data_IF_796635817509
#
_entry.id   IF_796635817509
#
_cell.length_a   1.000
_cell.length_b   1.000
_cell.length_c   1.000
_cell.angle_alpha   90.00
_cell.angle_beta   90.00
_cell.angle_gamma   90.00
#
_symmetry.space_group_name_H-M   'P 1'
#
loop_
_entity.id
_entity.type
_entity.pdbx_description
1 polymer ?
#
# COMPACT_ATOMS: atom_id res chain seq x y z
N UNK A 1 -7.49 -54.44 -5.91
CA UNK A 1 -6.98 -53.86 -6.97
C UNK A 1 -7.66 -52.59 -7.15
N UNK A 2 -7.18 -50.98 -6.83
CA UNK A 2 -5.87 -50.48 -6.71
C UNK A 2 -5.77 -48.91 -7.39
N UNK A 3 -5.23 -48.29 -7.35
CA UNK A 3 -4.98 -47.07 -7.65
C UNK A 3 -4.49 -46.98 -9.08
N UNK A 4 -5.38 -45.75 -9.48
CA UNK A 4 -3.77 -44.49 -10.81
C UNK A 4 -5.23 -43.49 -11.15
N UNK A 5 -5.27 -42.80 -10.99
CA UNK A 5 -4.05 -41.20 -11.14
C UNK A 5 -4.47 -41.06 -12.45
N UNK A 6 -5.27 -40.00 -12.50
CA UNK A 6 -5.19 -38.73 -13.38
C UNK A 6 -5.19 -37.78 -13.07
N UNK A 7 -4.06 -36.65 -12.33
CA UNK A 7 -4.19 -35.59 -11.76
C UNK A 7 -4.23 -34.74 -13.60
N UNK A 8 -5.05 -33.74 -13.43
CA UNK A 8 -5.54 -32.70 -13.77
C UNK A 8 -5.74 -31.37 -13.52
N UNK A 9 -4.38 -30.39 -13.32
CA UNK A 9 -4.25 -29.27 -12.49
C UNK A 9 -5.30 -28.34 -12.59
N UNK A 10 -6.55 -28.27 -11.82
CA UNK A 10 -7.41 -27.28 -11.76
C UNK A 10 -7.99 -26.52 -10.25
N UNK A 11 -6.59 -26.32 -9.33
CA UNK A 11 -6.97 -25.93 -7.96
C UNK A 11 -6.48 -24.81 -8.87
N UNK A 12 -7.52 -23.78 -9.11
CA UNK A 12 -8.11 -22.03 -9.09
C UNK A 12 -8.02 -21.74 -7.66
N UNK A 13 -6.70 -21.24 -7.67
CA UNK A 13 -6.13 -19.89 -6.21
C UNK A 13 -7.32 -19.52 -6.12
N UNK A 14 -8.55 -19.84 -5.60
CA UNK A 14 -9.61 -19.21 -4.75
C UNK A 14 -8.81 -17.98 -3.85
N UNK A 15 -8.64 -16.70 -4.49
CA UNK A 15 -8.08 -15.83 -3.64
C UNK A 15 -9.18 -15.08 -2.80
N UNK A 16 -9.26 -16.36 -1.74
CA UNK A 16 -9.70 -15.88 -0.49
C UNK A 16 -8.70 -14.44 0.31
N UNK A 17 -9.38 -13.22 -0.25
CA UNK A 17 -8.57 -12.17 0.37
C UNK A 17 -9.00 -12.40 1.71
N UNK A 18 -7.90 -12.74 2.61
CA UNK A 18 -8.41 -12.65 4.14
C UNK A 18 -8.44 -11.55 4.40
N UNK A 19 -9.82 -11.49 5.47
CA UNK A 19 -10.31 -10.55 6.19
C UNK A 19 -9.00 -9.58 6.87
N UNK A 20 -8.00 -10.66 7.20
CA UNK A 20 -7.04 -9.52 7.83
C UNK A 20 -5.87 -8.72 6.66
N UNK A 21 -6.32 -8.79 5.62
CA UNK A 21 -5.75 -7.78 4.67
C UNK A 21 -6.83 -7.18 3.79
N UNK A 22 -7.78 -7.41 4.40
CA UNK A 22 -8.43 -5.82 3.87
C UNK A 22 -8.84 -5.07 5.02
N UNK A 23 -8.75 -5.71 6.10
CA UNK A 23 -8.46 -4.76 7.17
C UNK A 23 -7.36 -4.08 7.34
N UNK A 24 -6.15 -4.67 7.02
CA UNK A 24 -4.93 -4.04 7.00
C UNK A 24 -5.22 -2.53 5.96
N UNK A 25 -5.47 -2.82 4.68
CA UNK A 25 -5.75 -2.05 3.88
C UNK A 25 -6.73 -0.90 3.84
N UNK A 26 -7.84 -1.21 4.85
CA UNK A 26 -8.44 -0.50 4.96
C UNK A 26 -7.91 0.27 6.28
N UNK A 27 -6.86 0.01 6.86
CA UNK A 27 -5.84 1.13 7.76
C UNK A 27 -4.93 2.28 7.00
N UNK A 28 -4.38 1.51 6.05
CA UNK A 28 -3.65 2.09 5.16
C UNK A 28 -4.75 3.42 4.67
N UNK A 29 -5.38 2.66 4.10
CA UNK A 29 -6.68 3.73 3.42
C UNK A 29 -6.82 5.14 4.75
N UNK A 30 -7.34 4.76 5.39
CA UNK A 30 -7.83 5.56 6.74
C UNK A 30 -6.21 6.86 7.02
N UNK A 31 -5.29 6.30 6.84
CA UNK A 31 -3.96 7.21 7.24
C UNK A 31 -4.05 7.88 6.22
N UNK A 32 -3.69 7.19 5.08
CA UNK A 32 -3.30 7.83 3.46
C UNK A 32 -4.09 9.23 3.30
N UNK A 33 -5.42 9.24 3.83
CA UNK A 33 -6.54 10.19 3.87
C UNK A 33 -6.07 11.18 4.64
N UNK A 34 -5.80 11.16 5.72
CA UNK A 34 -5.60 11.63 6.77
C UNK A 34 -4.52 12.64 6.35
N UNK A 35 -3.55 12.12 5.89
CA UNK A 35 -1.88 12.65 5.74
C UNK A 35 -1.93 13.85 4.34
N UNK A 36 -2.99 13.09 3.37
CA UNK A 36 -3.32 13.91 2.40
C UNK A 36 -4.02 15.31 2.52
N UNK A 37 -5.20 14.91 3.31
CA UNK A 37 -5.93 16.24 4.01
C UNK A 37 -5.02 17.68 4.96
N UNK A 38 -4.26 16.52 5.58
CA UNK A 38 -3.37 17.22 6.84
C UNK A 38 -1.92 18.12 5.41
N UNK A 39 -1.72 17.73 4.65
CA UNK A 39 -0.87 17.77 3.62
C UNK A 39 -1.17 19.38 2.67
N UNK A 40 -2.62 19.49 2.09
CA UNK A 40 -3.19 19.84 1.48
C UNK A 40 -4.29 20.77 2.19
N UNK A 41 -4.45 20.83 3.39
CA UNK A 41 -5.61 21.71 3.74
C UNK A 41 -6.77 21.47 3.94
N UNK A 42 -6.87 20.37 3.26
CA UNK A 42 -8.58 20.18 2.64
C UNK A 42 -8.56 19.29 3.84
N UNK A 43 -10.43 19.13 3.77
CA UNK A 43 -10.88 18.14 4.71
C UNK A 43 -10.88 16.65 4.62
N UNK A 44 -10.95 15.75 5.55
CA UNK A 44 -10.64 14.05 5.48
C UNK A 44 -11.91 13.91 4.13
N UNK A 45 -12.94 14.57 4.62
CA UNK A 45 -14.07 14.01 3.49
C UNK A 45 -13.86 14.21 2.34
N UNK A 46 -13.59 15.24 2.61
CA UNK A 46 -13.50 16.24 0.52
C UNK A 46 -12.35 14.86 0.02
N UNK A 47 -11.26 14.79 0.60
CA UNK A 47 -10.40 13.94 0.23
C UNK A 47 -10.80 12.59 0.06
N UNK A 48 -11.39 11.83 0.85
CA UNK A 48 -12.27 10.40 0.94
C UNK A 48 -13.16 10.48 -0.35
N UNK A 49 -13.93 11.05 -0.28
CA UNK A 49 -14.86 11.26 -1.73
C UNK A 49 -14.23 11.65 -2.94
N UNK A 50 -12.79 12.32 -3.14
CA UNK A 50 -12.67 12.63 -4.25
C UNK A 50 -11.55 11.54 -4.77
N UNK A 51 -11.05 10.68 -3.93
CA UNK A 51 -10.35 9.88 -4.31
C UNK A 51 -11.30 8.01 -4.30
N UNK A 52 -12.50 8.70 -4.32
CA UNK A 52 -13.42 7.29 -4.30
C UNK A 52 -13.81 6.83 -3.31
N UNK A 53 -13.68 6.84 -2.09
CA UNK A 53 -14.46 6.44 -0.79
C UNK A 53 -16.02 6.29 -0.57
N UNK A 54 -16.78 5.46 -0.28
CA UNK A 54 -15.85 3.80 -0.29
C UNK A 54 -16.38 3.37 -1.72
N UNK A 55 -15.31 2.29 -1.31
CA UNK A 55 -14.56 1.76 -2.93
C UNK A 55 -15.75 1.28 -4.01
N UNK A 56 -16.76 1.33 -3.72
CA UNK A 56 -17.65 0.75 -4.76
C UNK A 56 -17.71 1.55 -6.33
N UNK A 57 -16.77 2.23 -6.41
CA UNK A 57 -16.26 2.23 -7.69
C UNK A 57 -14.79 2.29 -7.58
N UNK A 58 -13.76 1.52 -8.25
CA UNK A 58 -12.15 1.61 -8.17
C UNK A 58 -11.97 2.78 -9.25
N UNK A 59 -11.87 3.63 -8.07
CA UNK A 59 -11.23 4.98 -8.27
C UNK A 59 -9.91 4.90 -9.07
N UNK A 60 -9.70 5.36 -10.04
CA UNK A 60 -8.39 5.17 -10.68
C UNK A 60 -7.68 6.99 -10.86
N UNK A 61 -8.00 7.85 -9.54
CA UNK A 61 -7.73 9.18 -9.44
C UNK A 61 -6.24 8.63 -8.91
N UNK A 62 -5.44 9.88 -9.08
CA UNK A 62 -4.18 9.90 -8.72
C UNK A 62 -4.06 10.76 -7.65
N UNK A 63 -3.17 10.90 -6.97
CA UNK A 63 -3.22 12.17 -5.98
C UNK A 63 -2.42 13.15 -6.68
N UNK A 64 -1.55 13.41 -7.88
CA UNK A 64 -1.82 14.18 -9.05
C UNK A 64 -2.80 14.78 -9.17
N UNK A 65 -3.71 13.97 -9.95
CA UNK A 65 -5.24 14.21 -10.35
C UNK A 65 -6.23 15.04 -9.68
N UNK A 66 -5.69 14.77 -8.09
CA UNK A 66 -6.13 15.12 -6.90
C UNK A 66 -5.89 16.94 -6.68
N UNK A 67 -4.44 17.15 -7.12
CA UNK A 67 -4.02 18.61 -7.57
C UNK A 67 -2.90 18.46 -5.92
N UNK A 68 -2.38 16.94 -5.86
CA UNK A 68 -1.11 17.23 -4.87
C UNK A 68 0.01 17.21 -5.87
N UNK A 69 0.45 18.58 -5.11
CA UNK A 69 1.80 19.08 -6.35
C UNK A 69 3.11 18.59 -5.77
N UNK A 70 4.33 18.51 -6.73
CA UNK A 70 5.59 18.12 -5.99
C UNK A 70 6.01 18.63 -4.82
N UNK A 71 5.55 19.64 -4.21
CA UNK A 71 6.02 20.45 -3.09
C UNK A 71 5.54 19.57 -2.11
N UNK A 72 3.91 19.42 -2.26
CA UNK A 72 3.43 18.61 -1.34
C UNK A 72 3.81 17.12 -1.00
N UNK A 73 3.75 16.80 -2.47
CA UNK A 73 4.67 15.41 -2.47
C UNK A 73 5.69 14.92 -1.58
N UNK A 74 6.70 16.12 -1.43
CA UNK A 74 8.03 15.61 -0.53
C UNK A 74 7.94 15.73 0.44
N UNK A 75 6.39 16.43 1.10
CA UNK A 75 6.45 16.58 3.05
C UNK A 75 5.32 14.91 2.82
N UNK A 76 4.65 14.95 1.39
CA UNK A 76 3.75 13.38 1.85
C UNK A 76 4.71 12.58 2.33
N UNK A 77 5.70 12.02 1.21
CA UNK A 77 7.13 10.91 1.30
C UNK A 77 7.06 11.31 2.40
N UNK A 78 7.76 11.96 3.34
CA UNK A 78 8.17 11.62 4.46
C UNK A 78 7.12 11.81 5.87
N UNK A 79 5.97 11.67 5.38
CA UNK A 79 5.25 11.30 6.17
C UNK A 79 4.43 10.18 6.03
N UNK A 80 4.43 9.35 4.76
CA UNK A 80 4.58 8.00 4.45
C UNK A 80 5.54 7.02 5.36
N UNK A 81 6.74 7.56 5.32
CA UNK A 81 7.57 6.56 5.44
C UNK A 81 7.56 7.08 7.15
N UNK A 82 7.74 7.82 7.99
CA UNK A 82 7.44 7.55 9.12
C UNK A 82 6.65 7.15 9.98
N UNK A 83 5.23 7.56 9.30
CA UNK A 83 3.89 6.97 10.15
C UNK A 83 3.55 5.62 9.20
N UNK A 84 3.49 5.47 8.31
CA UNK A 84 2.92 4.05 7.80
C UNK A 84 4.38 2.79 6.88
N UNK A 85 5.57 3.42 7.23
CA UNK A 85 6.76 2.69 7.55
C UNK A 85 6.93 2.42 6.19
N UNK A 86 6.37 3.22 5.10
CA UNK A 86 6.61 2.50 3.46
C UNK A 86 7.29 3.48 2.97
N UNK A 87 8.62 2.87 2.00
CA UNK A 87 9.45 3.49 1.36
C UNK A 87 8.92 3.75 -0.29
N UNK A 88 8.20 5.03 -0.62
CA UNK A 88 7.63 4.91 -1.78
C UNK A 88 8.24 6.65 -2.71
N UNK A 89 8.41 6.43 -3.76
CA UNK A 89 9.01 7.00 -4.54
C UNK A 89 7.65 8.39 -4.68
N UNK A 90 8.15 9.24 -5.02
CA UNK A 90 7.69 10.45 -5.38
C UNK A 90 6.90 10.77 -6.54
N UNK A 91 7.32 9.49 -7.49
CA UNK A 91 6.64 9.50 -8.78
C UNK A 91 5.66 8.08 -8.33
N UNK A 92 5.69 6.96 -7.78
CA UNK A 92 4.90 6.58 -7.35
C UNK A 92 3.61 7.01 -6.30
N UNK A 93 4.08 8.21 -5.84
CA UNK A 93 2.97 8.65 -4.95
C UNK A 93 2.32 9.42 -5.41
N UNK A 94 2.42 10.02 -6.39
CA UNK A 94 1.83 10.90 -7.27
C UNK A 94 1.16 10.15 -8.52
N UNK A 95 1.45 9.14 -8.89
CA UNK A 95 0.96 8.54 -10.59
C UNK A 95 0.03 7.77 -10.10
N UNK A 96 0.36 6.83 -9.49
CA UNK A 96 -0.32 5.51 -8.79
C UNK A 96 -2.00 5.99 -8.87
N UNK A 97 -2.80 5.05 -9.50
CA UNK A 97 -3.99 5.05 -9.06
C UNK A 97 -3.96 4.39 -7.47
N UNK A 98 -5.15 5.74 -6.78
CA UNK A 98 -5.64 5.43 -5.44
C UNK A 98 -5.40 3.82 -4.90
N UNK A 99 -6.39 3.15 -5.20
CA UNK A 99 -6.45 1.67 -5.04
C UNK A 99 -5.20 0.92 -5.14
N UNK A 100 -4.54 1.24 -6.12
CA UNK A 100 -3.25 0.66 -6.46
C UNK A 100 -1.85 0.90 -5.12
N UNK A 101 -2.01 2.34 -5.30
CA UNK A 101 -0.74 3.00 -4.12
C UNK A 101 -1.18 2.47 -2.87
N UNK A 102 -2.21 2.12 -2.17
CA UNK A 102 -2.52 1.13 -1.28
C UNK A 102 -2.01 -0.11 -0.82
N UNK A 103 -1.61 -1.09 -2.26
CA UNK A 103 -1.55 -2.20 -2.26
C UNK A 103 0.02 -1.84 -2.03
N UNK A 104 0.53 -1.04 -3.18
CA UNK A 104 1.54 -0.93 -3.10
C UNK A 104 2.76 -0.29 -1.65
N UNK A 105 2.34 0.37 -0.70
CA UNK A 105 2.54 0.90 0.40
C UNK A 105 2.40 -0.56 1.33
N UNK A 106 1.38 -1.20 1.41
CA UNK A 106 1.12 -2.66 1.80
C UNK A 106 2.21 -3.28 1.75
N UNK A 107 2.59 -3.59 0.86
CA UNK A 107 3.48 -4.81 0.11
C UNK A 107 5.48 -3.79 0.52
N UNK A 108 5.06 -2.72 0.39
CA UNK A 108 6.57 -1.64 0.60
C UNK A 108 7.06 -1.96 2.27
N UNK A 109 5.55 -1.85 3.40
CA UNK A 109 5.55 -2.09 4.66
C UNK A 109 6.30 -3.56 4.58
N UNK A 110 6.17 -4.61 3.95
CA UNK A 110 6.43 -5.71 4.34
C UNK A 110 8.12 -6.19 4.19
N UNK A 111 8.97 -5.63 3.02
CA UNK A 111 10.18 -5.27 2.88
C UNK A 111 10.73 -5.00 3.54
N UNK A 112 10.92 -4.07 4.79
CA UNK A 112 11.79 -3.64 5.84
C UNK A 112 12.19 -4.66 6.99
N UNK A 113 10.96 -5.36 7.03
CA UNK A 113 11.44 -6.32 7.98
C UNK A 113 12.54 -7.52 7.23
N UNK A 114 12.52 -7.69 5.93
CA UNK A 114 13.44 -8.89 5.44
C UNK A 114 14.68 -8.38 5.10
N UNK A 115 15.12 -7.19 5.13
CA UNK A 115 16.51 -6.21 4.93
C UNK A 115 16.84 -5.90 6.42
N UNK A 116 16.05 -5.55 7.63
CA UNK A 116 16.90 -5.80 8.99
C UNK A 116 17.02 -7.18 9.44
N UNK A 117 16.73 -8.13 8.92
CA UNK A 117 17.13 -9.58 9.41
C UNK A 117 18.19 -9.85 8.32
N UNK A 118 18.83 -9.58 7.41
CA UNK A 118 20.03 -9.92 6.72
C UNK A 118 21.87 -9.39 7.19
N UNK A 119 21.62 -8.99 8.22
CA UNK A 119 22.62 -8.52 9.04
C UNK A 119 23.74 -10.34 9.53
N UNK A 120 24.37 -10.29 8.97
CA UNK A 120 25.26 -12.03 9.21
C UNK A 120 25.66 -11.32 10.64
N UNK A 121 25.60 -12.45 11.48
CA UNK A 121 26.35 -11.97 12.69
C UNK A 121 27.91 -11.82 13.02
N UNK A 122 27.85 -10.82 13.37
CA UNK A 122 29.39 -10.29 13.32
C UNK A 122 30.65 -11.81 13.29
N UNK A 123 31.43 -11.70 12.49
CA UNK A 123 32.02 -12.69 12.55
C UNK A 123 33.54 -12.40 13.54
N UNK A 124 33.22 -13.38 14.69
CA UNK A 124 33.62 -12.68 15.67
C UNK A 124 35.24 -13.20 15.62
N UNK A 125 36.37 -11.62 16.24
CA UNK A 125 37.80 -12.24 16.17
C UNK A 125 38.27 -13.36 16.80
N UNK A 126 38.84 -13.97 15.72
CA UNK A 126 40.40 -15.16 16.30
C UNK A 126 41.03 -14.29 16.88
#
# INVERSE_FOLDING_TARGET
GECRERRMNGAKRLRTSSPAAASELSTIQIALVDLVALSTGRSESDVAVALGMPPSVASSTTLLEFGVTSAVCAGLRSRVFKQLEAEVTSFELLTTPFCDLLQLIAEARKQDVLLGAAIPPAAAPV
#
